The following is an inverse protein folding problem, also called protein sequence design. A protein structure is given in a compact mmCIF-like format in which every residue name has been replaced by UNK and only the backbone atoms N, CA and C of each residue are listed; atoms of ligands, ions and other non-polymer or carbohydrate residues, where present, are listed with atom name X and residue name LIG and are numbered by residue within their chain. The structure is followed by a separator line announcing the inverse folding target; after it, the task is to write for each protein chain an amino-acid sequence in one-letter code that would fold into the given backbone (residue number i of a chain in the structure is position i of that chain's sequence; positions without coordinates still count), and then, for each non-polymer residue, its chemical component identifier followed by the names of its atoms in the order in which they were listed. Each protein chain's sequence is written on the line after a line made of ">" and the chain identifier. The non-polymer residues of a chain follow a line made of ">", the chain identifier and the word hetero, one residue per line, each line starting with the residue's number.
data_IF_948305226233
#
_entry.id   IF_948305226233
#
_cell.length_a   1.000
_cell.length_b   1.000
_cell.length_c   1.000
_cell.angle_alpha   90.00
_cell.angle_beta   90.00
_cell.angle_gamma   90.00
#
_symmetry.space_group_name_H-M   'P 1'
#
loop_
_entity.id
_entity.type
_entity.pdbx_description
1 polymer ?
#
# COMPACT_ATOMS: atom_id res chain seq x y z
N UNK A 1 11.84 16.63 14.81
CA UNK A 1 10.36 16.27 14.69
C UNK A 1 9.91 14.88 14.83
N UNK A 2 9.44 14.41 15.57
CA UNK A 2 9.52 12.49 15.56
C UNK A 2 8.18 12.64 14.89
N UNK A 3 8.22 12.37 13.74
CA UNK A 3 7.15 11.91 12.79
C UNK A 3 6.72 10.57 13.46
N UNK A 4 5.66 10.75 14.42
CA UNK A 4 5.18 9.22 15.07
C UNK A 4 4.71 8.61 13.75
N UNK A 5 4.87 8.00 12.63
CA UNK A 5 4.17 7.63 11.79
C UNK A 5 3.09 6.23 12.38
N UNK A 6 1.55 6.88 11.99
CA UNK A 6 0.75 5.71 12.51
C UNK A 6 1.00 4.33 11.88
N UNK A 7 1.77 4.28 11.01
CA UNK A 7 2.15 2.21 11.07
C UNK A 7 3.11 1.69 11.44
N UNK A 8 3.94 2.43 12.36
CA UNK A 8 4.85 1.73 13.47
C UNK A 8 4.34 0.96 14.26
N UNK A 9 3.25 0.06 14.54
CA UNK A 9 2.73 -0.61 15.42
C UNK A 9 2.64 -1.77 14.60
N UNK A 10 2.19 -2.09 13.00
CA UNK A 10 2.05 -2.54 12.05
C UNK A 10 3.20 -2.41 10.96
N UNK A 11 4.13 -2.25 11.37
CA UNK A 11 5.66 -1.54 10.19
C UNK A 11 6.17 -3.25 9.67
N UNK A 12 6.58 -4.26 10.67
CA UNK A 12 6.58 -5.35 10.68
C UNK A 12 5.61 -6.38 9.45
N UNK A 13 4.82 -6.01 9.61
CA UNK A 13 3.52 -6.69 8.94
C UNK A 13 3.48 -6.24 7.14
N UNK A 14 3.62 -4.88 7.36
CA UNK A 14 3.99 -4.36 5.96
C UNK A 14 5.11 -4.55 5.24
N UNK A 15 6.19 -4.40 6.06
CA UNK A 15 7.45 -5.35 5.66
C UNK A 15 7.45 -6.23 4.59
N UNK A 16 6.73 -7.19 5.84
CA UNK A 16 6.31 -8.99 5.16
C UNK A 16 5.81 -9.05 4.08
N UNK A 17 4.58 -7.98 4.17
CA UNK A 17 4.00 -8.04 2.45
C UNK A 17 4.69 -7.83 1.59
N UNK A 18 5.49 -6.68 1.73
CA UNK A 18 6.40 -5.93 0.30
C UNK A 18 7.38 -6.68 0.24
N UNK A 19 8.15 -7.81 0.84
CA UNK A 19 9.10 -8.68 0.74
C UNK A 19 8.45 -9.92 -0.18
N UNK A 20 7.25 -10.26 0.02
CA UNK A 20 5.90 -10.87 -0.44
C UNK A 20 6.42 -10.33 -2.26
N UNK A 21 5.57 -9.24 -2.21
CA UNK A 21 5.74 -8.85 -3.59
C UNK A 21 6.92 -8.52 -4.05
N UNK A 22 8.14 -8.07 -3.73
CA UNK A 22 9.57 -8.40 -4.23
C UNK A 22 9.89 -9.69 -4.87
N UNK A 23 9.16 -10.64 -3.92
CA UNK A 23 9.07 -11.97 -5.07
C UNK A 23 8.43 -12.57 -5.60
N UNK A 24 7.05 -11.82 -5.72
CA UNK A 24 6.42 -12.06 -7.14
C UNK A 24 7.45 -10.87 -8.27
N UNK A 25 7.47 -9.95 -7.79
CA UNK A 25 8.19 -9.45 -9.06
C UNK A 25 9.27 -10.04 -9.66
N UNK A 26 10.01 -10.57 -8.68
CA UNK A 26 11.08 -11.18 -9.08
C UNK A 26 10.88 -12.82 -10.21
N UNK A 27 9.46 -12.71 -9.40
CA UNK A 27 9.22 -14.52 -10.19
C UNK A 27 8.68 -13.79 -11.42
N UNK A 28 8.32 -12.82 -11.97
CA UNK A 28 7.34 -12.01 -13.07
C UNK A 28 9.17 -12.15 -13.89
N UNK A 29 10.12 -11.22 -13.77
CA UNK A 29 11.21 -11.31 -14.45
C UNK A 29 11.83 -12.17 -14.73
N UNK A 30 11.65 -13.40 -14.22
CA UNK A 30 11.67 -15.16 -14.44
C UNK A 30 11.21 -15.27 -15.43
N UNK A 31 10.08 -15.22 -15.23
CA UNK A 31 8.91 -15.83 -16.51
C UNK A 31 9.21 -15.04 -17.57
N UNK A 32 9.30 -13.71 -17.73
CA UNK A 32 9.66 -12.74 -18.98
C UNK A 32 11.14 -13.37 -19.69
N UNK A 33 12.07 -13.71 -18.83
CA UNK A 33 13.54 -14.61 -19.07
C UNK A 33 13.53 -15.78 -19.75
N UNK A 34 12.50 -16.67 -19.51
CA UNK A 34 12.33 -18.05 -19.81
C UNK A 34 11.39 -18.01 -21.04
N UNK A 35 10.87 -17.43 -21.12
CA UNK A 35 9.62 -16.90 -22.57
C UNK A 35 8.12 -17.79 -22.29
N UNK A 36 7.78 -17.52 -20.95
CA UNK A 36 7.08 -18.07 -20.29
C UNK A 36 5.54 -17.61 -21.09
N UNK A 37 4.56 -18.24 -20.95
CA UNK A 37 2.93 -18.14 -21.70
C UNK A 37 2.49 -16.73 -21.04
N UNK A 38 2.55 -15.91 -21.86
CA UNK A 38 1.82 -14.27 -21.68
C UNK A 38 0.84 -14.49 -20.73
N UNK A 39 -0.49 -15.39 -20.89
CA UNK A 39 -1.44 -15.50 -19.66
C UNK A 39 -0.43 -15.43 -18.59
N UNK A 40 -0.01 -16.58 -18.28
CA UNK A 40 0.56 -16.86 -16.46
C UNK A 40 1.28 -15.91 -16.59
N UNK A 41 2.27 -14.79 -17.24
CA UNK A 41 2.98 -13.40 -16.73
C UNK A 41 1.56 -12.70 -16.52
N UNK A 42 0.34 -12.59 -17.07
CA UNK A 42 -0.22 -11.21 -17.01
C UNK A 42 -1.41 -11.65 -15.30
N UNK A 43 -1.29 -12.63 -15.28
CA UNK A 43 -1.69 -13.23 -13.74
C UNK A 43 -0.77 -13.55 -13.05
N UNK A 44 0.13 -13.34 -12.92
CA UNK A 44 1.21 -12.91 -11.88
C UNK A 44 1.43 -11.57 -11.49
N UNK A 45 1.46 -10.49 -12.86
CA UNK A 45 1.19 -8.88 -12.42
C UNK A 45 -0.10 -8.93 -11.71
N UNK A 46 -1.19 -9.15 -11.99
CA UNK A 46 -2.73 -9.29 -11.79
C UNK A 46 -2.05 -9.19 -10.13
N UNK A 47 -1.49 -10.69 -9.72
CA UNK A 47 -1.80 -10.90 -8.22
C UNK A 47 -0.82 -9.80 -7.55
N UNK A 48 0.80 -9.40 -8.18
CA UNK A 48 1.33 -8.57 -7.40
C UNK A 48 0.66 -7.18 -7.31
N UNK A 49 0.08 -6.48 -8.56
CA UNK A 49 -1.36 -5.35 -8.16
C UNK A 49 -2.18 -5.19 -7.46
N UNK A 50 -2.38 -6.58 -6.75
CA UNK A 50 -3.78 -6.73 -5.87
C UNK A 50 -3.12 -6.74 -4.68
N UNK A 51 -1.83 -7.65 -3.99
CA UNK A 51 -1.22 -7.14 -3.19
C UNK A 51 -0.58 -6.42 -2.94
N UNK A 52 -0.07 -5.12 -3.77
CA UNK A 52 0.04 -3.70 -3.49
C UNK A 52 -1.34 -3.24 -2.95
N UNK A 53 -2.00 -3.19 -3.82
CA UNK A 53 -3.51 -2.42 -3.34
C UNK A 53 -3.39 -2.88 -1.70
N UNK A 54 -3.66 -3.97 -1.56
CA UNK A 54 -3.91 -4.36 -0.04
C UNK A 54 -2.83 -3.52 0.87
N UNK A 55 -1.74 -3.53 0.30
CA UNK A 55 -0.35 -2.98 1.51
C UNK A 55 -1.14 -0.80 1.41
N UNK A 56 -1.37 -0.68 0.38
CA UNK A 56 -1.75 0.85 0.60
C UNK A 56 -3.26 1.08 0.95
N UNK A 57 -4.33 -0.06 1.02
CA UNK A 57 -5.84 0.03 2.09
C UNK A 57 -4.95 -0.11 3.22
N UNK A 58 -4.01 -0.91 3.45
CA UNK A 58 -3.64 -0.70 5.21
C UNK A 58 -3.07 0.42 5.70
N UNK A 59 -2.09 0.96 4.93
CA UNK A 59 -1.24 2.10 5.19
C UNK A 59 -2.25 3.46 5.18
N UNK A 60 -3.22 3.11 4.64
CA UNK A 60 -4.49 4.58 4.42
C UNK A 60 -5.11 3.83 5.79
N UNK A 61 -5.57 2.85 5.84
CA UNK A 61 -6.84 2.91 7.32
C UNK A 61 -5.98 3.53 8.30
N UNK A 62 -4.55 2.94 8.25
CA UNK A 62 -3.59 3.17 9.61
C UNK A 62 -3.46 4.64 9.72
N UNK A 63 -3.60 5.39 8.54
CA UNK A 63 -3.21 6.88 8.31
C UNK A 63 -4.72 7.54 9.01
N UNK A 64 -5.75 6.92 8.43
CA UNK A 64 -7.39 7.64 8.97
C UNK A 64 -7.39 7.37 10.35
N UNK A 65 -7.03 6.29 10.91
CA UNK A 65 -7.11 5.95 12.53
C UNK A 65 -6.33 6.77 13.55
N UNK A 66 -5.36 7.24 13.02
CA UNK A 66 -4.67 7.92 14.10
C UNK A 66 -3.94 9.12 13.68
N UNK A 67 -3.91 9.36 12.40
CA UNK A 67 -3.92 11.26 11.85
C UNK A 67 -5.42 11.95 11.75
N UNK A 68 -6.22 11.25 11.45
CA UNK A 68 -7.25 12.00 10.94
C UNK A 68 -8.46 11.81 12.35
N UNK A 69 -8.45 10.83 13.08
CA UNK A 69 -9.22 10.70 14.59
C UNK A 69 -8.46 11.40 15.42
N UNK A 70 -7.21 11.58 15.36
CA UNK A 70 -6.37 12.67 16.43
C UNK A 70 -6.44 13.94 15.95
N UNK A 71 -6.97 14.24 14.56
CA UNK A 71 -6.85 16.11 14.34
C UNK A 71 -8.13 16.19 14.73
N UNK A 72 -9.03 15.23 14.42
CA UNK A 72 -10.55 15.69 14.60
C UNK A 72 -11.03 15.87 16.50
N UNK A 73 -10.56 14.96 17.20
CA UNK A 73 -10.30 14.66 18.88
C UNK A 73 -9.57 16.52 18.90
N UNK A 74 -8.93 16.93 18.11
CA UNK A 74 -8.14 18.17 18.70
C UNK A 74 -8.56 19.23 17.78
N UNK A 75 -10.04 19.39 17.74
CA UNK A 75 -10.90 20.09 16.78
C UNK A 75 -11.25 20.79 15.59
N UNK A 76 -9.94 20.09 14.51
CA UNK A 76 -10.10 20.15 13.03
C UNK A 76 -9.31 19.12 12.48
N UNK A 77 -10.18 18.60 11.72
CA UNK A 77 -9.32 17.08 10.75
C UNK A 77 -9.64 17.87 9.45
N UNK A 78 -9.90 18.54 8.92
CA UNK A 78 -10.10 19.36 7.80
C UNK A 78 -8.79 18.56 6.46
N UNK A 79 -7.50 19.37 7.19
CA UNK A 79 -6.26 19.33 6.28
C UNK A 79 -5.87 17.46 6.05
N UNK A 80 -5.95 16.98 7.19
CA UNK A 80 -5.97 15.38 7.16
C UNK A 80 -7.20 14.58 6.37
N UNK A 81 -8.16 15.17 6.33
CA UNK A 81 -9.44 14.78 5.08
C UNK A 81 -8.73 14.71 3.45
N UNK A 82 -7.92 16.03 3.54
CA UNK A 82 -7.55 16.69 2.54
C UNK A 82 -6.63 15.69 1.59
N UNK A 83 -5.73 15.45 2.67
CA UNK A 83 -4.59 14.50 2.65
C UNK A 83 -4.84 13.22 2.08
N UNK A 84 -6.04 12.36 3.20
CA UNK A 84 -6.35 11.59 2.22
C UNK A 84 -7.19 11.52 1.14
N UNK A 85 -8.22 12.54 0.99
CA UNK A 85 -8.72 12.09 0.06
C UNK A 85 -7.95 12.81 -1.68
N UNK A 86 -6.48 13.23 -1.93
CA UNK A 86 -5.28 13.44 -2.68
C UNK A 86 -4.56 11.59 -2.44
N UNK A 87 -5.04 11.14 -1.68
CA UNK A 87 -4.52 9.44 -1.81
C UNK A 87 -5.28 8.71 -2.32
N UNK A 88 -6.33 9.25 -2.10
CA UNK A 88 -7.63 7.99 -2.88
C UNK A 88 -7.67 8.06 -4.25
N UNK A 89 -7.49 9.75 -4.30
CA UNK A 89 -7.65 9.75 -5.79
C UNK A 89 -6.44 9.20 -6.86
N UNK A 90 -5.31 9.31 -6.21
CA UNK A 90 -4.25 8.61 -7.06
C UNK A 90 -4.22 6.93 -7.34
N UNK A 91 -4.87 6.20 -6.17
CA UNK A 91 -5.26 4.90 -5.88
C UNK A 91 -6.36 4.33 -7.07
N UNK A 92 -7.31 5.34 -7.41
CA UNK A 92 -8.41 4.75 -8.04
C UNK A 92 -8.50 5.53 -9.25
N UNK A 93 -7.56 6.15 -9.73
CA UNK A 93 -6.83 6.61 -11.16
C UNK A 93 -6.11 5.01 -11.73
#
# INVERSE_FOLDING_TARGET
>A
MNHDHGYTAAKDAYLARLRRIEGQIRGIHRMVEEDEYCIDILTQISAANSALENVALGLLGDHIKHCVVGAARAGDPSEKIAEVEAAIKRMVK
#
